data_IF_509435623770
#
_entry.id   IF_509435623770
#
_cell.length_a   1.000
_cell.length_b   1.000
_cell.length_c   1.000
_cell.angle_alpha   90.00
_cell.angle_beta   90.00
_cell.angle_gamma   90.00
#
_symmetry.space_group_name_H-M   'P 1'
#
loop_
_entity.id
_entity.type
_entity.pdbx_description
1 polymer ?
#
# COMPACT_ATOMS: atom_id res chain seq x y z
N UNK A 1 13.94 -90.83 -1.11
CA UNK A 1 14.87 -90.05 -0.14
C UNK A 1 13.84 -89.12 0.56
N UNK A 2 13.76 -88.83 1.82
CA UNK A 2 13.27 -87.72 2.57
C UNK A 2 14.14 -86.82 2.39
N UNK A 3 13.82 -85.17 2.62
CA UNK A 3 13.69 -84.91 3.47
C UNK A 3 11.96 -83.54 3.51
N UNK A 4 11.85 -82.69 4.32
CA UNK A 4 11.67 -82.81 5.78
C UNK A 4 10.30 -81.56 5.75
N UNK A 5 9.99 -81.22 7.04
CA UNK A 5 8.76 -80.19 7.55
C UNK A 5 9.56 -78.66 7.97
N UNK A 6 8.89 -77.91 8.07
CA UNK A 6 8.74 -76.67 8.66
C UNK A 6 8.98 -75.69 8.27
N UNK A 7 8.49 -73.84 8.45
CA UNK A 7 7.31 -73.24 9.47
C UNK A 7 6.86 -72.17 8.51
N UNK A 8 6.29 -71.63 9.29
CA UNK A 8 5.39 -70.00 9.08
C UNK A 8 4.37 -69.79 8.83
N UNK A 9 4.36 -69.40 10.36
CA UNK A 9 2.85 -68.68 10.76
C UNK A 9 3.38 -67.33 10.31
N UNK A 10 2.99 -66.67 9.59
CA UNK A 10 2.56 -64.95 9.40
C UNK A 10 1.08 -64.36 9.13
N UNK A 11 0.69 -64.23 10.76
CA UNK A 11 -0.63 -63.43 10.35
C UNK A 11 -0.61 -62.22 9.77
N UNK A 12 -0.47 -61.26 8.56
CA UNK A 12 -0.77 -60.16 8.28
C UNK A 12 -2.54 -59.84 9.06
N UNK A 13 -2.74 -59.53 10.18
CA UNK A 13 -3.65 -58.27 10.53
C UNK A 13 -3.58 -57.15 9.37
N UNK A 14 -4.41 -57.44 8.63
CA UNK A 14 -5.04 -56.31 7.64
C UNK A 14 -5.64 -55.31 8.20
N UNK A 15 -4.98 -54.20 9.37
CA UNK A 15 -5.57 -53.12 9.60
C UNK A 15 -6.51 -52.09 8.75
N UNK A 16 -7.46 -51.98 8.28
CA UNK A 16 -8.54 -51.36 7.46
C UNK A 16 -8.43 -50.18 8.15
N UNK A 17 -7.44 -49.15 7.61
CA UNK A 17 -7.51 -48.05 7.91
C UNK A 17 -8.66 -47.31 6.94
N UNK A 18 -10.17 -46.98 7.80
CA UNK A 18 -11.00 -46.34 7.23
C UNK A 18 -10.35 -44.43 6.90
N UNK A 19 -9.78 -44.25 5.76
CA UNK A 19 -9.83 -43.02 5.40
C UNK A 19 -10.85 -42.20 5.17
N UNK A 20 -11.48 -41.37 6.42
CA UNK A 20 -13.06 -40.70 5.86
C UNK A 20 -12.52 -39.68 4.55
N UNK A 21 -13.32 -39.84 3.58
CA UNK A 21 -13.32 -38.90 2.61
C UNK A 21 -13.81 -37.81 2.82
N UNK A 22 -13.22 -36.53 3.37
CA UNK A 22 -13.74 -35.60 3.78
C UNK A 22 -14.48 -34.91 2.08
N UNK A 23 -15.47 -34.90 1.66
CA UNK A 23 -15.93 -34.19 0.79
C UNK A 23 -15.50 -32.19 1.37
N UNK A 24 -14.54 -31.87 0.98
CA UNK A 24 -14.61 -30.34 0.47
C UNK A 24 -15.74 -29.86 -0.41
N UNK A 25 -16.18 -29.09 -0.54
CA UNK A 25 -17.39 -28.67 -1.81
C UNK A 25 -16.08 -28.14 -2.50
N UNK A 26 -15.73 -28.17 -3.46
CA UNK A 26 -15.04 -27.47 -4.45
C UNK A 26 -15.65 -26.06 -4.13
N UNK A 27 -15.18 -24.94 -3.73
CA UNK A 27 -14.82 -23.43 -4.32
C UNK A 27 -14.53 -23.44 -5.55
N UNK A 28 -15.62 -22.50 -6.55
CA UNK A 28 -14.96 -22.52 -7.39
C UNK A 28 -13.99 -21.71 -7.44
N UNK A 29 -12.70 -21.91 -8.05
CA UNK A 29 -12.08 -20.81 -8.06
C UNK A 29 -12.96 -19.96 -9.41
N UNK A 30 -13.14 -18.82 -9.16
CA UNK A 30 -13.64 -18.10 -9.90
C UNK A 30 -12.29 -17.59 -10.76
N UNK A 31 -11.87 -17.62 -12.22
CA UNK A 31 -10.60 -17.32 -12.56
C UNK A 31 -10.76 -15.60 -12.38
N UNK A 32 -9.65 -15.32 -11.62
CA UNK A 32 -9.17 -14.33 -11.46
C UNK A 32 -8.87 -13.24 -12.67
N UNK A 33 -9.59 -12.94 -12.75
CA UNK A 33 -9.37 -11.56 -13.22
C UNK A 33 -8.26 -10.63 -13.10
N UNK A 34 -7.22 -10.49 -13.92
CA UNK A 34 -5.80 -9.74 -14.07
C UNK A 34 -6.16 -8.63 -13.51
N UNK A 35 -7.19 -8.06 -12.82
CA UNK A 35 -7.41 -6.49 -12.54
C UNK A 35 -8.29 -6.00 -11.00
N UNK A 36 -8.47 -7.45 -10.38
CA UNK A 36 -8.48 -6.95 -8.75
C UNK A 36 -8.11 -6.94 -7.95
N UNK A 37 -8.20 -5.46 -7.48
CA UNK A 37 -7.65 -5.21 -6.36
C UNK A 37 -9.01 -5.37 -5.43
N UNK A 38 -8.65 -6.49 -4.71
CA UNK A 38 -9.74 -6.70 -3.69
C UNK A 38 -9.29 -6.11 -2.91
N UNK A 39 -9.50 -4.97 -2.36
CA UNK A 39 -10.37 -4.17 -1.34
C UNK A 39 -10.93 -3.48 -1.45
N UNK A 40 -12.16 -3.88 0.33
CA UNK A 40 -13.17 -3.83 -0.13
C UNK A 40 -13.86 -1.84 0.44
N UNK A 41 -12.85 -1.27 -0.38
CA UNK A 41 -13.52 -0.13 -0.63
C UNK A 41 -13.92 0.79 -1.81
N UNK A 42 -13.45 0.13 -3.15
CA UNK A 42 -13.71 0.15 -4.41
C UNK A 42 -15.72 0.55 -4.32
N UNK A 43 -16.21 1.89 -4.59
CA UNK A 43 -17.38 1.97 -4.79
C UNK A 43 -17.93 1.32 -6.07
N UNK A 44 -17.05 0.31 -6.33
CA UNK A 44 -16.98 -0.36 -7.52
C UNK A 44 -16.81 -0.20 -9.07
N UNK A 45 -15.78 0.48 -8.87
CA UNK A 45 -16.00 1.63 -10.52
C UNK A 45 -14.40 1.34 -11.17
N UNK A 46 -13.62 1.58 -11.62
CA UNK A 46 -12.35 1.45 -12.27
C UNK A 46 -11.34 2.25 -11.47
N UNK A 47 -10.42 1.63 -10.98
CA UNK A 47 -9.65 2.39 -9.65
C UNK A 47 -8.79 3.18 -10.01
N UNK A 48 -8.66 4.34 -8.89
CA UNK A 48 -8.48 5.48 -9.17
C UNK A 48 -7.14 5.70 -8.66
N UNK A 49 -5.82 6.53 -9.33
CA UNK A 49 -4.44 6.82 -8.58
C UNK A 49 -4.58 8.23 -9.04
N UNK A 50 -4.13 8.93 -7.73
CA UNK A 50 -3.42 10.42 -8.27
C UNK A 50 -2.34 10.72 -7.53
N UNK A 51 -1.43 11.52 -7.67
CA UNK A 51 -0.03 12.03 -7.27
C UNK A 51 0.00 13.41 -7.38
N UNK A 52 1.05 13.47 -6.17
CA UNK A 52 1.37 14.47 -5.64
C UNK A 52 3.03 14.41 -5.30
N UNK A 53 3.82 15.21 -5.72
CA UNK A 53 5.31 15.89 -5.63
C UNK A 53 5.99 16.86 -5.80
N UNK A 54 6.88 17.25 -5.12
CA UNK A 54 8.05 18.42 -5.06
C UNK A 54 9.34 17.93 -5.33
N UNK A 55 9.91 18.33 -6.42
CA UNK A 55 11.40 18.37 -6.51
C UNK A 55 12.19 19.29 -5.79
N UNK A 56 11.46 20.28 -5.16
CA UNK A 56 11.80 21.38 -4.45
C UNK A 56 13.02 21.11 -3.30
N UNK A 57 14.55 21.50 -2.78
CA UNK A 57 15.01 21.01 -1.50
C UNK A 57 16.20 20.01 -1.79
N UNK A 58 15.92 19.64 -3.40
CA UNK A 58 17.17 18.45 -3.74
C UNK A 58 16.58 17.28 -4.17
N UNK A 59 15.56 16.68 -3.96
CA UNK A 59 14.36 15.59 -4.62
C UNK A 59 14.23 15.88 -5.70
N UNK A 60 15.20 15.60 -6.81
CA UNK A 60 15.33 15.51 -8.31
C UNK A 60 14.69 14.43 -8.75
N UNK A 61 14.07 13.59 -8.03
CA UNK A 61 14.05 12.39 -8.34
C UNK A 61 12.12 12.25 -8.01
N UNK A 62 11.71 13.12 -7.30
CA UNK A 62 10.35 12.98 -6.81
C UNK A 62 9.30 13.04 -7.90
N UNK A 63 9.55 13.37 -8.52
CA UNK A 63 8.87 13.62 -10.26
C UNK A 63 8.61 12.13 -11.00
N UNK A 64 10.13 11.35 -11.03
CA UNK A 64 10.05 10.28 -12.08
C UNK A 64 9.53 9.65 -10.81
N UNK A 65 9.79 9.39 -9.85
CA UNK A 65 8.89 8.50 -8.44
C UNK A 65 7.43 8.23 -8.71
N UNK A 66 7.25 9.67 -8.28
CA UNK A 66 5.20 10.03 -8.42
C UNK A 66 4.57 9.38 -9.35
N UNK A 67 5.59 10.59 -10.85
CA UNK A 67 5.08 10.39 -12.33
C UNK A 67 5.09 8.60 -12.55
N UNK A 68 6.15 8.04 -12.22
CA UNK A 68 6.38 5.91 -12.45
C UNK A 68 5.20 5.53 -11.71
N UNK A 69 4.50 5.68 -10.69
CA UNK A 69 3.47 5.41 -10.04
C UNK A 69 2.35 5.31 -10.44
N UNK A 70 2.04 6.68 -10.70
CA UNK A 70 0.85 6.60 -12.06
C UNK A 70 1.23 6.51 -13.07
N UNK A 71 2.08 6.65 -14.12
CA UNK A 71 2.21 6.07 -15.17
C UNK A 71 1.90 4.41 -15.43
N UNK A 72 2.73 3.56 -14.36
CA UNK A 72 2.58 2.03 -14.19
C UNK A 72 0.84 1.70 -14.09
N UNK A 73 -0.11 2.43 -13.31
CA UNK A 73 -1.10 2.11 -13.00
C UNK A 73 -2.26 2.43 -13.85
N UNK A 74 -2.18 3.65 -14.37
CA UNK A 74 -2.80 4.15 -15.27
C UNK A 74 -2.20 3.52 -16.92
N UNK A 75 -1.26 2.66 -17.00
CA UNK A 75 -1.01 1.81 -18.50
C UNK A 75 -1.77 0.30 -18.08
N UNK A 76 -1.90 0.25 -16.90
CA UNK A 76 -2.56 -1.19 -16.47
C UNK A 76 -4.06 -1.12 -15.95
N UNK A 77 -4.41 0.43 -16.96
CA UNK A 77 -6.05 0.61 -17.03
C UNK A 77 -6.86 1.14 -15.44
N UNK A 78 -5.97 1.31 -14.38
CA UNK A 78 -6.32 2.72 -13.45
C UNK A 78 -6.86 3.82 -14.19
N UNK A 79 -7.75 4.71 -13.42
CA UNK A 79 -8.47 6.30 -13.63
C UNK A 79 -7.34 6.89 -13.34
N UNK A 80 -6.63 7.52 -14.02
CA UNK A 80 -5.18 8.70 -13.89
C UNK A 80 -6.15 10.14 -13.35
N UNK A 81 -6.50 10.65 -12.58
CA UNK A 81 -7.78 11.53 -12.09
C UNK A 81 -6.36 12.77 -11.55
N UNK A 82 -5.36 12.65 -11.04
CA UNK A 82 -4.44 13.96 -10.72
C UNK A 82 -2.88 13.83 -10.70
N UNK A 83 -2.25 14.60 -11.44
CA UNK A 83 -0.89 14.36 -10.94
C UNK A 83 -0.17 16.06 -11.06
N UNK A 84 -0.01 16.38 -9.73
CA UNK A 84 0.70 17.61 -9.06
C UNK A 84 1.84 17.82 -8.62
N UNK A 85 2.89 18.73 -9.36
CA UNK A 85 3.94 18.85 -9.29
C UNK A 85 4.75 20.20 -8.71
N UNK A 86 5.24 20.35 -8.04
CA UNK A 86 6.09 21.64 -7.49
C UNK A 86 4.78 22.82 -6.94
N UNK A 87 5.00 23.81 -8.16
CA UNK A 87 4.21 25.00 -7.85
C UNK A 87 2.70 24.57 -8.53
N UNK A 88 2.29 23.03 -8.55
CA UNK A 88 1.08 22.49 -8.55
C UNK A 88 0.30 21.98 -7.45
N UNK A 89 1.46 21.45 -6.30
CA UNK A 89 1.19 20.77 -5.13
C UNK A 89 0.50 21.64 -4.23
N UNK A 90 -0.10 21.11 -3.42
CA UNK A 90 -1.01 22.74 -2.46
C UNK A 90 -1.85 22.04 -1.45
N UNK A 91 -1.69 22.58 -0.59
CA UNK A 91 -1.98 22.04 0.52
C UNK A 91 -3.13 21.41 0.59
N UNK A 92 -3.87 22.56 0.29
CA UNK A 92 -5.40 22.85 -0.41
C UNK A 92 -5.79 20.91 -0.69
N UNK A 93 -5.01 20.51 -1.72
CA UNK A 93 -5.50 18.82 -2.10
C UNK A 93 -5.42 17.97 -0.76
N UNK A 94 -4.99 18.32 0.22
CA UNK A 94 -4.46 17.58 0.88
C UNK A 94 -5.86 17.22 2.05
N UNK A 95 -6.22 18.33 2.40
CA UNK A 95 -6.97 18.87 3.86
C UNK A 95 -8.67 18.95 3.30
N UNK A 96 -9.30 19.00 4.54
CA UNK A 96 -10.56 18.25 4.03
C UNK A 96 -11.53 19.88 4.05
N UNK A 97 -10.74 21.11 4.50
CA UNK A 97 -11.22 22.67 4.55
C UNK A 97 -11.94 22.46 3.22
N UNK A 98 -12.50 23.11 2.80
CA UNK A 98 -13.18 23.74 1.19
C UNK A 98 -13.60 22.47 0.42
N UNK A 99 -13.41 21.16 0.87
CA UNK A 99 -13.69 20.06 0.38
C UNK A 99 -12.67 19.94 -1.04
N UNK A 100 -11.78 20.48 -0.48
CA UNK A 100 -10.30 20.11 -0.96
C UNK A 100 -9.88 18.84 -1.31
N UNK A 101 -9.21 18.11 -0.58
CA UNK A 101 -9.01 16.71 -0.44
C UNK A 101 -10.13 16.00 -1.46
N UNK A 102 -11.19 16.16 -1.19
CA UNK A 102 -12.29 15.01 -1.88
C UNK A 102 -12.14 15.09 -3.81
N UNK A 103 -11.82 16.70 -4.30
CA UNK A 103 -10.90 16.65 -5.68
C UNK A 103 -10.08 15.87 -6.05
N UNK A 104 -8.91 15.46 -4.98
CA UNK A 104 -7.47 15.16 -5.12
C UNK A 104 -7.20 14.18 -4.59
N UNK A 105 -6.73 14.12 -3.07
CA UNK A 105 -5.86 13.48 -2.25
C UNK A 105 -7.13 11.57 -1.90
N UNK A 106 -8.36 12.64 -1.57
CA UNK A 106 -9.57 11.54 -0.96
C UNK A 106 -10.53 11.20 -2.03
N UNK A 107 -9.87 11.27 -3.26
CA UNK A 107 -10.63 11.08 -4.17
C UNK A 107 -10.18 10.03 -5.10
N UNK A 108 -9.82 9.11 -4.76
CA UNK A 108 -8.94 8.16 -5.61
C UNK A 108 -8.82 7.01 -4.92
N UNK A 109 -9.07 5.38 -5.23
CA UNK A 109 -8.64 5.05 -4.36
C UNK A 109 -7.27 4.93 -3.63
N UNK A 110 -6.34 5.10 -4.54
CA UNK A 110 -4.84 5.27 -3.90
C UNK A 110 -3.88 6.25 -4.08
N UNK A 111 -3.40 6.64 -3.29
CA UNK A 111 -2.26 7.91 -3.57
C UNK A 111 -1.17 7.83 -3.23
N UNK A 112 -0.39 8.81 -4.09
CA UNK A 112 1.05 8.28 -4.11
C UNK A 112 1.71 9.92 -3.64
N UNK A 113 2.53 10.26 -2.99
CA UNK A 113 2.85 11.85 -2.34
C UNK A 113 4.63 11.35 -2.06
N UNK A 114 5.22 12.47 -3.27
CA UNK A 114 6.89 12.51 -2.45
C UNK A 114 7.23 14.14 -2.50
N UNK A 115 8.04 13.87 -1.41
CA UNK A 115 8.71 15.15 -0.59
C UNK A 115 8.82 15.03 0.16
N UNK A 116 9.29 16.13 0.80
CA UNK A 116 9.61 16.44 2.34
C UNK A 116 8.88 15.99 3.13
N UNK A 117 9.49 15.92 4.34
CA UNK A 117 8.49 15.97 5.90
C UNK A 117 9.24 15.79 6.84
N UNK A 118 8.33 15.16 7.97
CA UNK A 118 8.94 15.10 9.24
C UNK A 118 8.03 14.08 10.17
N UNK A 119 8.59 14.15 11.40
CA UNK A 119 7.43 13.44 13.00
C UNK A 119 6.44 14.61 12.50
N UNK A 120 6.75 15.85 12.35
CA UNK A 120 5.57 16.82 12.84
C UNK A 120 4.30 17.24 11.42
N UNK A 121 4.65 16.54 10.26
CA UNK A 121 4.12 17.79 8.90
C UNK A 121 4.72 16.92 7.70
N UNK A 122 3.97 17.29 6.46
CA UNK A 122 4.27 16.95 5.33
C UNK A 122 4.69 18.38 4.68
N UNK A 123 5.94 18.19 3.82
CA UNK A 123 6.36 19.53 3.20
C UNK A 123 6.22 19.32 1.90
N UNK A 124 5.46 20.59 1.25
CA UNK A 124 5.62 20.14 -0.40
C UNK A 124 6.32 21.17 -1.17
N UNK A 125 7.58 21.64 -0.05
CA UNK A 125 8.87 22.17 -0.53
C UNK A 125 9.00 23.13 0.06
N UNK A 126 11.07 23.78 0.07
CA UNK A 126 11.40 24.78 0.96
C UNK A 126 10.07 26.54 1.15
N UNK A 127 9.76 27.28 1.68
CA UNK A 127 8.91 27.95 1.48
C UNK A 127 7.49 27.70 0.75
N UNK A 128 6.89 26.16 0.69
CA UNK A 128 5.64 26.08 0.15
C UNK A 128 5.12 25.76 1.82
N UNK A 129 3.43 25.27 1.12
CA UNK A 129 2.57 24.85 1.94
C UNK A 129 2.95 23.27 2.86
N UNK A 130 2.62 23.41 4.22
CA UNK A 130 3.12 22.21 4.82
C UNK A 130 1.80 21.90 5.08
N UNK A 131 1.04 20.44 5.37
CA UNK A 131 0.20 20.03 6.06
C UNK A 131 0.17 18.92 7.31
N UNK A 132 -1.16 19.35 8.33
CA UNK A 132 -0.73 18.24 9.63
C UNK A 132 -1.51 17.46 9.28
N UNK A 133 -1.58 16.40 9.89
CA UNK A 133 -2.51 15.57 10.27
C UNK A 133 -3.92 15.61 11.06
N UNK A 134 -3.88 17.13 11.73
CA UNK A 134 -4.73 17.43 11.97
C UNK A 134 -5.77 17.91 11.29
N UNK A 135 -4.99 18.62 10.27
CA UNK A 135 -6.20 19.13 8.87
C UNK A 135 -6.63 18.31 7.74
N UNK A 136 -6.43 16.85 7.95
CA UNK A 136 -7.14 15.87 7.24
C UNK A 136 -7.96 15.31 7.22
N UNK A 137 -8.76 14.83 6.45
CA UNK A 137 -9.98 13.79 6.95
C UNK A 137 -10.23 12.58 5.71
N UNK A 138 -9.18 12.24 5.87
CA UNK A 138 -9.19 11.10 4.85
C UNK A 138 -9.63 9.64 4.80
N UNK A 139 -10.37 9.40 4.09
CA UNK A 139 -11.85 8.12 3.46
C UNK A 139 -12.34 8.68 3.54
N UNK A 140 -13.03 9.64 4.10
CA UNK A 140 -14.49 9.94 3.98
C UNK A 140 -15.42 10.27 3.15
N UNK A 141 -14.61 10.13 1.83
CA UNK A 141 -14.95 9.96 0.55
C UNK A 141 -14.82 8.95 -0.60
N UNK A 142 -12.93 8.64 -0.88
CA UNK A 142 -12.85 7.83 -1.75
C UNK A 142 -11.66 7.25 -1.43
N UNK A 143 -10.77 7.52 -0.33
CA UNK A 143 -9.04 7.55 -0.10
C UNK A 143 -9.30 6.62 0.42
N UNK A 144 -8.51 5.02 0.00
CA UNK A 144 -8.43 3.74 0.49
C UNK A 144 -6.95 3.92 0.58
N UNK A 145 -5.88 4.23 0.18
CA UNK A 145 -4.74 3.85 0.44
C UNK A 145 -3.43 5.06 0.05
N UNK A 146 -2.74 5.63 0.96
CA UNK A 146 -1.62 6.39 0.15
C UNK A 146 -0.31 6.02 1.02
N UNK A 147 0.63 6.03 -0.03
CA UNK A 147 2.07 6.34 -0.13
C UNK A 147 2.48 7.49 0.35
N UNK A 148 3.21 7.47 1.00
CA UNK A 148 3.80 8.99 1.68
C UNK A 148 5.18 8.63 1.97
N UNK A 149 6.02 9.01 0.21
CA UNK A 149 7.38 9.14 0.31
C UNK A 149 8.14 9.94 0.45
N UNK A 150 8.31 10.03 2.15
CA UNK A 150 8.71 11.35 2.62
C UNK A 150 9.10 10.90 4.17
N UNK A 151 10.47 11.47 4.47
CA UNK A 151 11.09 11.36 5.85
C UNK A 151 9.86 11.59 7.14
N UNK A 152 10.26 10.33 7.99
CA UNK A 152 8.86 10.43 9.34
C UNK A 152 8.08 10.93 9.06
N UNK A 153 7.27 10.03 7.89
CA UNK A 153 6.10 10.51 7.70
C UNK A 153 4.85 9.48 8.67
N UNK A 154 5.75 8.38 9.22
CA UNK A 154 5.10 7.29 10.30
C UNK A 154 5.79 7.32 11.22
N UNK A 155 6.74 8.20 11.66
CA UNK A 155 8.03 7.75 13.29
C UNK A 155 6.89 8.30 14.04
N UNK A 156 7.70 7.68 15.28
CA UNK A 156 6.86 7.44 16.60
C UNK A 156 8.34 8.11 18.02
N UNK A 157 7.75 8.91 18.93
CA UNK A 157 6.86 9.91 18.51
C UNK A 157 6.54 10.25 17.28
N UNK A 158 5.07 10.92 16.46
CA UNK A 158 4.96 11.46 15.37
C UNK A 158 3.23 12.15 15.45
N UNK A 159 2.75 12.81 14.12
CA UNK A 159 1.47 13.33 14.21
C UNK A 159 0.69 12.67 13.47
N UNK A 160 1.35 11.59 12.67
CA UNK A 160 0.30 10.78 11.67
C UNK A 160 0.03 9.76 12.57
N UNK A 161 0.84 9.33 13.64
CA UNK A 161 0.08 8.13 14.30
C UNK A 161 0.20 8.45 15.96
N UNK A 162 0.40 9.67 16.61
CA UNK A 162 0.20 10.02 17.70
C UNK A 162 -1.36 10.45 18.08
N UNK A 163 -2.30 10.52 16.65
CA UNK A 163 -3.11 11.44 16.97
C UNK A 163 -3.91 11.01 15.43
N UNK A 164 -5.26 10.27 15.68
CA UNK A 164 -6.05 9.56 14.75
C UNK A 164 -7.01 10.63 14.04
N UNK A 165 -6.50 11.72 14.33
CA UNK A 165 -7.31 13.19 14.14
C UNK A 165 -8.05 13.01 12.51
N UNK A 166 -7.51 12.37 11.31
CA UNK A 166 -7.62 12.46 10.36
C UNK A 166 -7.84 11.54 9.39
N UNK A 167 -7.76 9.49 10.40
CA UNK A 167 -7.95 8.96 9.44
C UNK A 167 -9.47 8.69 9.48
N UNK A 168 -10.14 8.43 8.88
CA UNK A 168 -11.86 8.31 8.50
C UNK A 168 -12.37 7.69 7.36
N UNK A 169 -11.91 6.74 7.29
CA UNK A 169 -11.93 5.51 6.13
C UNK A 169 -10.79 4.94 5.35
N UNK A 170 -9.97 6.18 5.53
CA UNK A 170 -8.58 5.42 4.75
C UNK A 170 -7.86 3.94 5.63
N UNK A 171 -7.52 2.91 4.80
CA UNK A 171 -7.20 1.59 5.33
C UNK A 171 -5.67 1.76 5.66
N UNK A 172 -4.90 2.37 5.11
CA UNK A 172 -3.44 2.26 5.37
C UNK A 172 -2.96 3.68 5.05
N UNK A 173 -2.18 4.79 6.00
CA UNK A 173 -1.25 4.80 5.36
C UNK A 173 0.38 4.41 5.49
N UNK A 174 0.86 4.54 4.47
CA UNK A 174 2.74 3.98 4.30
C UNK A 174 3.67 5.01 4.28
N UNK A 175 4.23 4.70 4.78
CA UNK A 175 5.43 5.96 5.16
C UNK A 175 6.59 5.31 5.57
N UNK A 176 7.39 6.29 6.36
CA UNK A 176 8.89 6.25 6.71
C UNK A 176 9.18 6.72 8.25
N UNK A 177 9.53 5.38 9.14
CA UNK A 177 9.20 6.13 10.13
C UNK A 177 10.96 6.70 10.17
N UNK A 178 11.84 6.47 9.89
CA UNK A 178 13.01 7.24 9.36
C UNK A 178 13.50 8.14 8.23
N UNK A 179 14.27 8.38 7.87
CA UNK A 179 14.35 8.98 6.06
C UNK A 179 13.81 8.09 4.91
N UNK A 180 13.32 9.33 4.08
CA UNK A 180 13.37 8.27 3.14
C UNK A 180 14.57 9.11 2.13
N UNK A 181 14.79 8.01 1.04
CA UNK A 181 15.91 8.60 -0.04
C UNK A 181 15.52 8.51 -1.42
N UNK A 182 15.47 9.49 -1.98
CA UNK A 182 14.89 10.15 -3.67
C UNK A 182 15.52 9.21 -4.38
N UNK A 183 15.14 8.10 -4.56
CA UNK A 183 14.76 7.20 -5.29
C UNK A 183 14.34 7.17 -6.54
N UNK A 184 14.31 7.53 -8.09
CA UNK A 184 13.40 7.38 -8.85
C UNK A 184 12.58 6.36 -9.20
N UNK A 185 12.94 5.18 -8.78
CA UNK A 185 12.57 3.49 -8.91
C UNK A 185 11.27 3.14 -7.81
N UNK A 186 11.63 3.88 -7.26
CA UNK A 186 9.95 3.26 -5.56
C UNK A 186 8.96 3.61 -6.07
N UNK A 187 8.48 4.58 -6.48
CA UNK A 187 7.43 4.99 -6.69
C UNK A 187 6.49 3.51 -8.17
N UNK A 188 7.55 3.47 -9.21
CA UNK A 188 7.32 2.21 -10.46
C UNK A 188 7.31 1.12 -9.86
N UNK A 189 8.33 0.61 -8.80
CA UNK A 189 8.33 -0.67 -8.26
C UNK A 189 6.67 -0.90 -7.03
N UNK A 190 6.57 0.10 -6.69
CA UNK A 190 5.49 0.13 -5.87
C UNK A 190 4.01 -0.15 -6.63
N UNK A 191 3.99 0.28 -7.56
CA UNK A 191 3.01 0.24 -8.85
C UNK A 191 3.07 -1.37 -9.25
N UNK A 192 4.29 -1.66 -9.77
CA UNK A 192 4.09 -2.94 -10.11
C UNK A 192 3.66 -4.04 -9.42
N UNK A 193 4.55 -4.17 -7.79
CA UNK A 193 3.88 -4.65 -7.14
C UNK A 193 2.66 -5.15 -6.97
N UNK A 194 1.89 -4.02 -6.97
CA UNK A 194 0.24 -3.74 -6.80
C UNK A 194 -0.22 -4.48 -7.83
N UNK A 195 0.59 -4.55 -9.00
CA UNK A 195 -0.26 -4.96 -10.38
C UNK A 195 -0.12 -6.56 -9.97
N UNK A 196 1.18 -6.98 -9.47
CA UNK A 196 1.49 -8.61 -9.41
C UNK A 196 0.61 -9.16 -8.16
N UNK A 197 -0.29 -8.44 -7.81
CA UNK A 197 -1.29 -9.01 -6.98
C UNK A 197 -0.49 -8.67 -5.08
N UNK A 198 0.20 -8.31 -5.04
CA UNK A 198 0.51 -8.00 -3.56
C UNK A 198 -0.48 -7.06 -3.04
N UNK A 199 -0.75 -6.99 -1.45
CA UNK A 199 -1.81 -6.43 -0.63
C UNK A 199 -0.86 -5.42 -0.48
N UNK A 200 -1.27 -3.97 -0.13
CA UNK A 200 -0.92 -2.78 -0.18
C UNK A 200 0.40 -2.53 0.91
N UNK A 201 0.45 -2.76 2.10
CA UNK A 201 1.71 -3.10 3.15
C UNK A 201 2.99 -3.68 2.89
N UNK A 202 2.39 -5.13 2.02
CA UNK A 202 3.99 -5.87 1.11
C UNK A 202 4.76 -5.03 -0.32
N UNK A 203 3.33 -4.55 -0.85
CA UNK A 203 4.49 -4.19 -1.96
C UNK A 203 4.60 -2.86 -1.60
N UNK A 204 4.32 -2.01 -0.27
CA UNK A 204 5.13 -0.99 -0.18
C UNK A 204 6.74 -1.68 0.67
N UNK A 205 6.60 -2.81 1.37
CA UNK A 205 7.72 -2.90 2.28
C UNK A 205 8.86 -3.18 0.83
N UNK A 206 8.15 -4.60 -0.16
CA UNK A 206 9.18 -4.65 -0.79
C UNK A 206 9.55 -3.57 -1.77
N UNK A 207 8.72 -2.70 -2.26
CA UNK A 207 9.21 -1.60 -3.24
C UNK A 207 10.48 -1.14 -2.61
N UNK A 208 10.25 -0.46 -1.27
CA UNK A 208 11.36 0.37 -0.95
C UNK A 208 12.74 -0.23 -0.59
N UNK A 209 12.40 -1.83 -0.20
CA UNK A 209 13.53 -2.63 0.12
C UNK A 209 14.58 -3.31 -1.12
N UNK A 210 14.04 -2.48 -2.29
CA UNK A 210 14.85 -2.49 -3.65
C UNK A 210 16.25 -1.77 -3.54
N UNK A 211 15.92 -0.83 -3.39
CA UNK A 211 16.25 0.74 -3.40
C UNK A 211 17.49 1.26 -1.65
N UNK A 212 16.43 1.25 -0.25
CA UNK A 212 17.04 2.01 0.95
C UNK A 212 18.18 0.40 1.01
N UNK A 213 18.46 1.46 1.57
CA UNK A 213 19.59 0.23 2.86
C UNK A 213 18.73 0.38 4.11
N UNK A 214 19.16 -1.21 4.83
CA UNK A 214 18.20 -1.73 5.67
C UNK A 214 18.41 -1.04 7.26
N UNK A 215 18.86 0.09 7.17
CA UNK A 215 18.74 1.09 8.45
C UNK A 215 17.44 2.19 8.29
N UNK A 216 17.29 2.28 6.88
CA UNK A 216 15.86 3.17 6.52
C UNK A 216 14.33 2.26 6.67
N UNK A 217 13.55 2.49 7.09
CA UNK A 217 12.32 1.46 7.91
C UNK A 217 11.68 2.31 7.26
N UNK A 218 10.43 1.09 6.66
CA UNK A 218 9.02 1.61 6.53
C UNK A 218 8.54 1.54 7.42
N UNK A 219 6.97 1.91 7.43
CA UNK A 219 6.11 1.68 9.03
C UNK A 219 4.70 2.00 8.24
N UNK A 220 3.39 1.22 8.62
CA UNK A 220 2.22 1.61 7.97
C UNK A 220 1.20 2.15 9.38
N UNK A 221 0.44 3.05 8.95
CA UNK A 221 -0.20 3.43 10.19
C UNK A 221 -1.86 3.20 9.41
N UNK A 222 -2.80 2.54 10.14
CA UNK A 222 -3.85 1.55 9.81
C UNK A 222 -4.94 2.76 10.40
N UNK A 223 -5.93 3.00 10.10
CA UNK A 223 -7.08 2.64 11.11
C UNK A 223 -7.56 2.12 11.79
N UNK A 224 -7.47 2.12 13.32
CA UNK A 224 -7.73 1.62 14.32
C UNK A 224 -9.74 1.99 14.61
N UNK A 225 -10.66 1.38 13.95
CA UNK A 225 -12.02 1.73 14.57
C UNK A 225 -12.29 1.13 15.75
N UNK A 226 -11.56 0.68 16.31
CA UNK A 226 -11.61 0.11 18.32
C UNK A 226 -12.02 1.22 18.87
N UNK A 227 -12.99 1.86 19.41
CA UNK A 227 -13.51 2.85 20.15
C UNK A 227 -14.08 1.84 21.46
#
# INVERSE_FOLDING_TARGET
>A
MKPKVLSGISVLIVTLLIVGAIFVPAVSADEINPGAIDGTGDDGGTPEVGVEWSTAGGLDNSDDSAGGFYNTLGDAGWTRKFNKGDANALESHFEYFNNGDRNYIDGVDIAFFNGHGSDQHISLGPGKDVFFSSEIEWGDYDLEWIGLHSCHSTAEPGNFKGSHYGLNGVHLICGFETESLNYAEDGPSFAERLLDGENVPIAWYHAMDETHPSDKVVQMVAEDNSV
#
